data_IF_941231006226
#
_entry.id   IF_941231006226
#
_cell.length_a   1.000
_cell.length_b   1.000
_cell.length_c   1.000
_cell.angle_alpha   90.00
_cell.angle_beta   90.00
_cell.angle_gamma   90.00
#
_symmetry.space_group_name_H-M   'P 1'
#
loop_
_entity.id
_entity.type
_entity.pdbx_description
1 polymer ?
#
# COMPACT_ATOMS: atom_id res chain seq x y z
N UNK A 1 18.05 -7.94 -20.85
CA UNK A 1 16.86 -7.70 -21.05
C UNK A 1 16.74 -6.09 -21.07
N UNK A 2 16.09 -5.70 -20.52
CA UNK A 2 16.09 -3.97 -20.23
C UNK A 2 17.74 -2.88 -20.42
N UNK A 3 18.49 -3.38 -21.03
CA UNK A 3 19.95 -2.65 -21.77
C UNK A 3 19.64 -2.46 -22.90
N UNK A 4 18.60 -3.34 -24.01
CA UNK A 4 18.44 -3.53 -25.01
C UNK A 4 17.07 -2.40 -25.82
N UNK A 5 16.60 -2.07 -24.68
CA UNK A 5 15.11 -1.33 -25.14
C UNK A 5 15.34 0.00 -24.17
N UNK A 6 16.59 0.29 -23.29
CA UNK A 6 16.61 1.27 -22.97
C UNK A 6 16.25 2.74 -23.63
N UNK A 7 17.35 2.94 -24.83
CA UNK A 7 17.62 3.87 -25.63
C UNK A 7 16.44 3.84 -26.33
N UNK A 8 15.17 2.80 -26.76
CA UNK A 8 13.79 2.93 -27.45
C UNK A 8 12.74 3.84 -26.36
N UNK A 9 12.93 3.45 -24.82
CA UNK A 9 11.95 3.89 -23.70
C UNK A 9 12.45 5.16 -23.47
N UNK A 10 13.79 5.52 -23.44
CA UNK A 10 13.96 7.11 -23.19
C UNK A 10 13.75 8.24 -24.37
N UNK A 11 13.78 7.54 -25.57
CA UNK A 11 13.30 8.50 -26.57
C UNK A 11 11.88 8.45 -26.40
N UNK A 12 10.94 7.80 -26.12
CA UNK A 12 9.38 7.67 -25.99
C UNK A 12 9.49 8.78 -24.74
N UNK A 13 10.18 8.96 -23.81
CA UNK A 13 9.64 9.75 -22.16
C UNK A 13 9.11 8.39 -21.40
N UNK A 14 9.12 7.41 -21.53
CA UNK A 14 8.57 6.00 -20.50
C UNK A 14 9.44 5.43 -19.70
N UNK A 15 11.19 5.68 -20.17
CA UNK A 15 12.09 4.57 -19.33
C UNK A 15 12.03 5.11 -17.79
N UNK A 16 11.56 5.75 -16.98
CA UNK A 16 11.73 5.81 -15.67
C UNK A 16 10.07 5.40 -14.81
N UNK A 17 9.04 5.47 -16.08
CA UNK A 17 7.94 4.64 -15.78
C UNK A 17 7.90 3.20 -15.68
N UNK A 18 8.71 2.74 -16.98
CA UNK A 18 9.35 1.53 -16.87
C UNK A 18 9.86 0.66 -15.39
N UNK A 19 11.37 1.26 -15.62
CA UNK A 19 11.90 1.10 -14.40
C UNK A 19 11.38 1.23 -13.24
N UNK A 20 10.41 2.28 -12.65
CA UNK A 20 10.21 2.34 -11.14
C UNK A 20 8.87 1.43 -11.24
N UNK A 21 7.91 0.45 -12.51
CA UNK A 21 7.20 -0.49 -12.40
C UNK A 21 7.61 -1.72 -12.16
N UNK A 22 8.89 -2.12 -12.97
CA UNK A 22 9.78 -3.34 -12.46
C UNK A 22 10.99 -3.34 -11.39
N UNK A 23 11.08 -2.39 -10.81
CA UNK A 23 11.58 -2.40 -9.81
C UNK A 23 10.75 -2.44 -8.45
N UNK A 24 11.58 -3.92 -7.54
CA UNK A 24 11.32 -4.79 -6.87
C UNK A 24 11.42 -4.19 -5.29
N UNK A 25 10.52 -3.58 -4.39
CA UNK A 25 11.09 -2.89 -3.65
C UNK A 25 10.83 -4.13 -2.53
N UNK A 26 12.41 -4.27 -2.26
CA UNK A 26 12.41 -5.75 -1.33
C UNK A 26 12.20 -4.96 0.24
N UNK A 27 10.99 -5.84 0.77
CA UNK A 27 10.67 -5.39 2.15
C UNK A 27 12.31 -5.61 3.36
N UNK A 28 12.83 -5.33 3.37
CA UNK A 28 13.76 -5.52 4.39
C UNK A 28 13.33 -5.17 5.69
N UNK A 29 13.02 -5.92 6.74
CA UNK A 29 12.17 -6.60 7.91
C UNK A 29 13.09 -5.64 9.34
N UNK A 30 14.66 -5.82 9.00
CA UNK A 30 15.50 -5.46 10.23
C UNK A 30 15.75 -3.90 9.78
N UNK A 31 15.57 -3.23 8.64
CA UNK A 31 15.70 -1.99 8.31
C UNK A 31 14.37 -1.71 8.65
N UNK A 32 12.81 -1.90 8.87
CA UNK A 32 11.61 -1.25 8.78
C UNK A 32 11.74 -1.53 10.83
N UNK A 33 12.16 -2.40 11.24
CA UNK A 33 12.51 -2.52 12.78
C UNK A 33 12.90 -1.28 13.10
N UNK A 34 14.58 -1.30 12.54
CA UNK A 34 15.52 -0.07 12.74
C UNK A 34 14.97 1.51 12.43
N UNK A 35 14.25 2.02 11.36
CA UNK A 35 13.42 2.63 11.28
C UNK A 35 12.45 3.02 12.55
N UNK A 36 11.68 2.19 13.22
CA UNK A 36 10.33 1.98 13.63
C UNK A 36 11.05 2.32 15.25
N UNK A 37 12.19 2.02 15.83
CA UNK A 37 13.01 2.29 16.97
C UNK A 37 13.51 4.00 16.54
N UNK A 38 13.45 4.65 15.83
CA UNK A 38 13.85 5.99 15.94
C UNK A 38 12.32 7.15 15.83
N UNK A 39 11.08 6.34 15.62
CA UNK A 39 9.45 7.37 15.88
C UNK A 39 9.46 7.49 17.07
N UNK A 40 9.36 8.98 17.04
CA UNK A 40 8.75 9.84 18.18
C UNK A 40 7.58 10.32 18.03
N UNK A 41 6.98 9.92 19.31
CA UNK A 41 5.49 9.59 18.97
C UNK A 41 4.68 11.50 19.41
N UNK A 42 5.92 11.82 20.09
CA UNK A 42 5.62 13.68 20.81
C UNK A 42 5.64 14.63 19.27
N UNK A 43 6.35 14.48 18.75
CA UNK A 43 6.61 15.21 16.61
C UNK A 43 6.01 14.51 15.78
N UNK A 44 5.97 13.06 16.36
CA UNK A 44 4.86 12.37 14.81
C UNK A 44 5.82 12.32 13.81
N UNK A 45 7.23 11.73 14.32
CA UNK A 45 8.51 12.16 13.21
C UNK A 45 9.29 10.75 13.54
N UNK A 46 10.21 10.70 12.80
CA UNK A 46 11.68 10.21 12.88
C UNK A 46 13.09 10.73 13.27
N UNK A 47 13.34 10.61 14.15
CA UNK A 47 14.91 11.56 14.88
C UNK A 47 15.81 10.72 14.62
N UNK A 48 16.61 10.94 13.87
CA UNK A 48 17.97 10.66 13.44
C UNK A 48 19.17 11.40 14.32
N UNK A 49 20.28 11.33 14.16
CA UNK A 49 21.49 12.04 14.84
C UNK A 49 21.76 13.18 13.79
N UNK A 50 21.26 13.02 12.26
CA UNK A 50 21.70 14.09 11.27
C UNK A 50 20.55 14.61 11.04
N UNK A 51 19.09 14.76 11.36
CA UNK A 51 18.10 14.87 11.38
C UNK A 51 16.37 14.71 11.52
N UNK A 52 15.86 14.86 11.75
CA UNK A 52 13.90 14.85 11.83
C UNK A 52 13.31 14.73 10.31
N UNK A 53 13.07 13.46 10.32
CA UNK A 53 11.87 13.43 9.31
C UNK A 53 10.28 13.10 9.62
N UNK A 54 9.76 14.14 9.91
CA UNK A 54 8.10 14.21 9.17
C UNK A 54 7.27 13.68 8.77
N UNK A 55 6.15 12.77 9.29
CA UNK A 55 5.48 12.53 7.78
C UNK A 55 4.87 13.42 8.20
N UNK A 56 3.87 14.11 6.74
CA UNK A 56 3.10 15.27 7.10
C UNK A 56 1.62 14.63 6.20
N UNK A 57 0.74 15.20 6.60
CA UNK A 57 -0.66 14.78 5.97
C UNK A 57 -0.88 14.99 4.62
N UNK A 58 -0.08 15.62 3.85
CA UNK A 58 -0.10 15.92 2.83
C UNK A 58 0.37 14.34 1.88
N UNK A 59 2.00 14.11 2.63
CA UNK A 59 2.55 13.02 2.52
C UNK A 59 1.45 11.65 2.53
N UNK A 60 0.58 11.34 3.14
CA UNK A 60 -0.33 10.33 3.99
C UNK A 60 -1.54 10.53 2.13
N UNK A 61 -1.66 11.81 2.42
CA UNK A 61 -2.98 11.68 1.27
C UNK A 61 -2.68 11.07 -0.21
N UNK A 62 -0.78 11.36 -0.72
CA UNK A 62 -0.55 10.37 -1.52
C UNK A 62 -0.59 9.04 -1.74
N UNK A 63 -0.54 8.59 -0.27
CA UNK A 63 -0.63 7.23 -0.35
C UNK A 63 -1.91 6.58 -0.06
N UNK A 64 -2.67 7.51 0.01
CA UNK A 64 -4.37 7.03 0.28
C UNK A 64 -5.03 6.77 1.76
N UNK A 65 -4.31 7.41 2.58
CA UNK A 65 -5.02 7.40 3.65
C UNK A 65 -5.89 8.90 4.25
N UNK A 66 -6.43 8.28 5.13
CA UNK A 66 -7.60 9.61 4.91
C UNK A 66 -7.07 10.72 6.14
N UNK A 67 -7.17 12.06 5.64
CA UNK A 67 -6.51 13.51 6.13
C UNK A 67 -7.41 13.56 7.24
N UNK A 68 -8.62 13.03 7.65
CA UNK A 68 -9.02 13.60 9.02
C UNK A 68 -8.39 13.30 10.28
N UNK A 69 -7.27 12.30 10.11
CA UNK A 69 -6.63 11.59 10.95
C UNK A 69 -7.19 10.46 12.46
N UNK A 70 -8.59 9.71 11.53
CA UNK A 70 -8.90 8.74 11.96
C UNK A 70 -8.01 7.45 11.73
N UNK A 71 -7.83 7.13 13.85
CA UNK A 71 -6.88 6.40 13.88
C UNK A 71 -7.32 4.74 12.68
N UNK A 72 -6.24 4.75 12.05
CA UNK A 72 -7.04 2.82 11.41
C UNK A 72 -6.31 1.55 12.27
N UNK A 73 -6.06 2.61 13.94
CA UNK A 73 -6.23 1.41 14.76
C UNK A 73 -8.06 1.73 15.22
N UNK A 74 -8.81 0.33 14.54
CA UNK A 74 -9.71 0.19 14.58
C UNK A 74 -9.64 -0.81 15.48
N UNK A 75 -9.41 -0.36 16.85
CA UNK A 75 -10.19 -1.12 18.21
C UNK A 75 -11.16 -1.19 18.50
N UNK A 76 -12.06 -0.68 17.54
CA UNK A 76 -13.69 -1.27 17.10
C UNK A 76 -13.79 -2.62 16.63
N UNK A 77 -13.87 -3.30 18.03
CA UNK A 77 -14.23 -4.94 17.09
C UNK A 77 -15.51 -4.82 17.21
N UNK A 78 -15.79 -4.22 16.69
CA UNK A 78 -17.29 -4.07 15.93
C UNK A 78 -17.86 -5.23 14.94
N UNK A 79 -18.62 -5.67 15.46
CA UNK A 79 -18.99 -6.78 14.67
C UNK A 79 -19.03 -7.00 12.68
N UNK A 80 -19.47 -5.66 12.57
CA UNK A 80 -19.42 -5.18 10.72
C UNK A 80 -18.38 -5.02 10.51
N UNK A 81 -17.21 -4.68 11.31
CA UNK A 81 -15.53 -4.73 10.80
C UNK A 81 -15.20 -5.95 10.56
N UNK A 82 -15.53 -6.99 11.75
CA UNK A 82 -15.00 -8.52 11.74
C UNK A 82 -15.69 -9.22 10.41
N UNK A 83 -16.79 -9.32 10.03
CA UNK A 83 -17.66 -9.43 8.90
C UNK A 83 -17.08 -8.96 7.87
N UNK A 84 -16.99 -7.91 8.04
CA UNK A 84 -16.34 -7.30 6.35
C UNK A 84 -14.49 -7.86 6.26
N UNK A 85 -14.28 -7.94 7.23
CA UNK A 85 -12.21 -8.69 6.89
C UNK A 85 -12.61 -9.96 7.13
N UNK A 86 -13.47 -10.93 7.58
CA UNK A 86 -13.72 -12.22 7.02
C UNK A 86 -14.12 -12.46 5.47
N UNK A 87 -14.82 -11.09 5.19
CA UNK A 87 -15.60 -11.38 3.26
C UNK A 87 -14.17 -11.59 2.82
N UNK A 88 -13.30 -10.07 2.95
CA UNK A 88 -12.01 -10.20 2.64
C UNK A 88 -11.02 -10.79 2.20
N UNK A 89 -10.80 -11.94 3.44
CA UNK A 89 -10.11 -12.89 3.67
C UNK A 89 -10.39 -13.85 2.77
N UNK A 90 -11.99 -14.52 2.63
CA UNK A 90 -12.45 -15.11 1.95
C UNK A 90 -12.36 -15.43 0.39
N UNK A 91 -12.46 -13.94 0.03
CA UNK A 91 -12.32 -12.96 -1.16
C UNK A 91 -10.73 -13.67 -1.80
N UNK A 92 -9.84 -13.27 -0.76
CA UNK A 92 -8.24 -13.45 -1.04
C UNK A 92 -7.86 -15.13 -1.10
N UNK A 93 -8.39 -15.47 -0.33
CA UNK A 93 -8.04 -16.94 -0.15
C UNK A 93 -8.81 -17.95 -1.79
N UNK A 94 -10.12 -17.30 -2.36
CA UNK A 94 -10.49 -17.77 -3.47
C UNK A 94 -9.86 -17.22 -4.64
N UNK A 95 -8.64 -16.44 -4.02
CA UNK A 95 -7.91 -15.57 -5.99
C UNK A 95 -7.06 -16.62 -5.54
N UNK A 96 -6.47 -16.91 -4.42
CA UNK A 96 -5.42 -17.81 -4.51
C UNK A 96 -6.18 -18.96 -5.02
N UNK A 97 -7.31 -19.62 -4.54
CA UNK A 97 -7.45 -20.99 -5.34
C UNK A 97 -7.34 -20.98 -6.78
N UNK A 98 -7.90 -19.94 -7.30
CA UNK A 98 -8.33 -19.95 -8.86
C UNK A 98 -6.54 -19.37 -9.55
N UNK A 99 -5.99 -18.81 -8.85
CA UNK A 99 -4.72 -18.24 -9.74
C UNK A 99 -3.52 -18.62 -8.44
N UNK A 100 -2.73 -19.31 -9.03
CA UNK A 100 -0.98 -19.56 -8.41
C UNK A 100 -0.35 -18.67 -7.91
N UNK A 101 -0.84 -17.35 -9.21
CA UNK A 101 0.03 -15.73 -9.02
C UNK A 101 -1.46 -15.15 -7.65
N UNK A 102 -0.81 -14.93 -6.72
CA UNK A 102 -1.20 -14.16 -5.69
C UNK A 102 -2.34 -12.56 -6.31
N UNK A 103 -3.25 -12.51 -5.71
CA UNK A 103 -4.61 -11.64 -6.17
C UNK A 103 -4.51 -10.93 -6.75
N UNK A 104 -4.18 -10.67 -7.79
CA UNK A 104 -3.53 -9.51 -9.22
C UNK A 104 -4.71 -8.25 -8.66
N UNK A 105 -4.43 -6.91 -8.77
CA UNK A 105 -5.27 -5.55 -8.37
C UNK A 105 -6.43 -5.91 -8.87
N UNK A 106 -6.24 -6.07 -10.62
CA UNK A 106 -7.40 -6.17 -11.54
C UNK A 106 -8.45 -7.11 -11.55
N UNK A 107 -8.15 -8.44 -10.09
CA UNK A 107 -9.21 -9.18 -9.69
C UNK A 107 -9.74 -8.21 -8.59
N UNK A 108 -9.24 -7.76 -7.31
CA UNK A 108 -10.06 -7.15 -6.46
C UNK A 108 -10.88 -6.24 -7.00
N UNK A 109 -10.58 -5.36 -8.17
CA UNK A 109 -10.85 -4.24 -8.83
C UNK A 109 -12.03 -4.97 -9.48
N UNK A 110 -12.33 -5.84 -10.15
CA UNK A 110 -13.34 -6.06 -10.91
C UNK A 110 -14.74 -7.28 -9.59
N UNK A 111 -14.13 -7.43 -8.88
CA UNK A 111 -15.11 -7.75 -7.97
C UNK A 111 -15.92 -6.91 -6.75
N UNK A 112 -14.74 -5.43 -6.81
CA UNK A 112 -15.69 -4.91 -5.72
C UNK A 112 -16.05 -3.45 -6.32
N UNK A 113 -15.57 -3.07 -7.95
CA UNK A 113 -16.47 -1.99 -8.06
C UNK A 113 -17.42 -1.83 -9.18
N UNK A 114 -18.03 -3.19 -8.76
CA UNK A 114 -19.72 -3.76 -9.74
C UNK A 114 -20.26 -3.03 -8.03
N UNK A 115 -20.25 -2.96 -6.74
CA UNK A 115 -21.18 -2.39 -5.51
C UNK A 115 -20.82 -1.30 -5.38
N UNK A 116 -21.66 -0.40 -6.00
CA UNK A 116 -20.98 1.44 -5.38
C UNK A 116 -20.96 1.72 -3.97
N UNK A 117 -19.95 0.83 -3.63
CA UNK A 117 -18.68 0.98 -2.04
C UNK A 117 -17.26 2.16 -2.53
N UNK A 118 -17.41 2.06 -3.39
CA UNK A 118 -16.12 3.25 -3.57
C UNK A 118 -15.78 4.13 -2.59
N UNK A 119 -16.90 4.35 -1.95
CA UNK A 119 -17.17 5.67 -0.92
C UNK A 119 -16.03 5.02 0.26
N UNK A 120 -16.29 3.80 0.65
CA UNK A 120 -16.10 3.44 2.32
C UNK A 120 -15.13 2.74 1.84
N UNK A 121 -14.34 2.21 0.38
CA UNK A 121 -13.58 0.95 -0.07
C UNK A 121 -12.01 1.60 0.20
N UNK A 122 -11.83 2.73 0.25
CA UNK A 122 -10.42 3.85 -0.24
C UNK A 122 -9.53 3.38 1.06
N UNK A 123 -9.99 2.84 2.25
CA UNK A 123 -9.17 2.68 3.53
C UNK A 123 -8.93 0.76 3.71
N UNK A 124 -8.92 -0.08 2.26
CA UNK A 124 -8.49 -1.27 2.55
C UNK A 124 -7.88 -1.91 1.27
N UNK A 125 -7.19 -0.93 1.27
CA UNK A 125 -5.70 -1.42 0.55
C UNK A 125 -4.59 -2.59 0.70
N UNK A 126 -5.20 -3.98 1.29
CA UNK A 126 -3.95 -4.76 1.59
C UNK A 126 -2.47 -4.18 0.71
N UNK A 127 -1.30 -3.85 1.37
CA UNK A 127 -0.20 -4.15 0.77
C UNK A 127 0.25 -5.46 1.08
N UNK A 128 0.34 -6.42 0.11
CA UNK A 128 1.14 -7.62 -0.66
C UNK A 128 1.91 -7.01 -1.57
#
# INVERSE_FOLDING_TARGET
MASLHEPTWKKAGIHEAILNSTYEIRKNTDLVLGLAEKWCSDTKGFIFSWGEATITLEDLMIHGYSVLGSPVFIASDTEELKKREERLNQTRMEFNRISTRRAQHCLWMKKFIKVGAMSNMRHFWPCG
#
